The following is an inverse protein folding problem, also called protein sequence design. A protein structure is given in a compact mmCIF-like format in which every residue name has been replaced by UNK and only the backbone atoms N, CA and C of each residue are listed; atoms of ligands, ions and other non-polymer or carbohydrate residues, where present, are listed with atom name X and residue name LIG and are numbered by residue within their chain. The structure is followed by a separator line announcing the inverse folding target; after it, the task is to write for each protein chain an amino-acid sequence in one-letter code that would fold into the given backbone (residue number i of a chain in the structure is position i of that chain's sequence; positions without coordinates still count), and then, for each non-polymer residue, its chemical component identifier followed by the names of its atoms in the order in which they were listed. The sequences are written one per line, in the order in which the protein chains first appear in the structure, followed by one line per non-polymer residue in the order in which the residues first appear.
data_IF_106681067833
#
_entry.id   IF_106681067833
#
_cell.length_a   1.000
_cell.length_b   1.000
_cell.length_c   1.000
_cell.angle_alpha   90.00
_cell.angle_beta   90.00
_cell.angle_gamma   90.00
#
_symmetry.space_group_name_H-M   'P 1'
#
loop_
_entity.id
_entity.type
_entity.pdbx_description
1 polymer ?
#
# COMPACT_ATOMS: atom_id res chain seq x y z
N UNK A 1 1.52 -13.74 -11.55
CA UNK A 1 1.90 -12.85 -12.78
C UNK A 1 1.82 -11.20 -12.14
N UNK A 2 2.76 -10.33 -12.41
CA UNK A 2 2.66 -9.31 -11.78
C UNK A 2 1.71 -8.32 -12.48
N UNK A 3 0.97 -7.07 -11.40
CA UNK A 3 -0.12 -6.67 -11.63
C UNK A 3 0.24 -4.84 -11.62
N UNK A 4 2.03 -5.05 -11.01
CA UNK A 4 2.18 -3.30 -10.64
C UNK A 4 3.88 -3.64 -11.03
N UNK A 5 4.28 -2.40 -11.31
CA UNK A 5 5.49 -2.44 -11.54
C UNK A 5 5.93 -1.18 -10.67
N UNK A 6 7.27 -1.70 -10.24
CA UNK A 6 7.76 -0.49 -9.24
C UNK A 6 9.12 -0.23 -9.98
N UNK A 7 9.47 1.04 -9.50
CA UNK A 7 10.91 1.78 -10.39
C UNK A 7 11.24 3.09 -9.12
N UNK A 8 12.22 3.36 -9.72
CA UNK A 8 12.81 4.82 -8.97
C UNK A 8 11.77 5.92 -8.72
N UNK A 9 11.68 6.57 -7.64
CA UNK A 9 10.93 7.67 -7.79
C UNK A 9 11.42 8.99 -9.03
N UNK A 10 10.35 9.74 -9.51
CA UNK A 10 10.92 10.50 -10.26
C UNK A 10 11.75 11.61 -9.87
N UNK A 11 11.57 11.91 -8.82
CA UNK A 11 12.66 13.14 -7.77
C UNK A 11 13.68 12.13 -6.96
N UNK A 12 14.80 11.70 -7.12
CA UNK A 12 15.26 11.25 -6.44
C UNK A 12 16.16 12.06 -5.62
N UNK A 13 16.57 13.39 -5.40
CA UNK A 13 16.82 14.29 -4.84
C UNK A 13 16.15 14.52 -3.63
N UNK A 14 15.08 14.65 -3.97
CA UNK A 14 13.48 15.12 -3.10
C UNK A 14 13.65 13.49 -2.10
N UNK A 15 14.12 12.66 -2.36
CA UNK A 15 13.98 11.45 -1.25
C UNK A 15 15.32 11.33 -0.24
N UNK A 16 16.06 11.61 -1.44
CA UNK A 16 17.87 11.74 -0.63
C UNK A 16 17.21 12.75 0.64
N UNK A 17 16.88 14.15 0.18
CA UNK A 17 16.52 15.07 1.29
C UNK A 17 15.54 14.35 2.58
N UNK A 18 14.76 14.05 1.86
CA UNK A 18 13.81 13.21 3.17
C UNK A 18 14.81 12.34 4.36
N UNK A 19 15.57 11.54 3.65
CA UNK A 19 16.46 10.57 4.92
C UNK A 19 17.79 11.35 5.33
N UNK A 20 18.13 12.35 4.80
CA UNK A 20 19.00 13.16 5.34
C UNK A 20 18.66 14.16 6.93
N UNK A 21 16.62 14.80 6.12
CA UNK A 21 16.04 14.90 7.67
C UNK A 21 15.20 13.72 8.18
N UNK A 22 15.43 12.85 8.53
CA UNK A 22 15.05 12.11 9.28
C UNK A 22 14.79 12.41 11.04
N UNK A 23 15.67 12.74 11.49
CA UNK A 23 15.87 13.19 12.91
C UNK A 23 15.07 14.47 12.93
N UNK A 24 14.75 15.46 12.35
CA UNK A 24 13.52 16.16 11.97
C UNK A 24 12.06 16.01 12.48
N UNK A 25 11.86 14.55 12.01
CA UNK A 25 10.87 13.88 12.43
C UNK A 25 10.32 12.98 14.00
N UNK A 26 9.14 13.37 14.24
CA UNK A 26 8.49 12.12 15.76
C UNK A 26 8.36 11.03 15.42
N UNK A 27 7.96 11.03 13.71
CA UNK A 27 7.62 9.55 13.47
C UNK A 27 7.43 9.42 11.88
N UNK A 28 7.64 8.35 10.98
CA UNK A 28 8.33 7.85 9.74
C UNK A 28 6.78 6.69 9.66
N UNK A 29 5.71 7.56 8.66
CA UNK A 29 4.60 6.25 8.28
C UNK A 29 4.58 5.76 7.14
N UNK A 30 4.95 4.45 6.75
CA UNK A 30 5.43 3.67 5.92
C UNK A 30 4.05 3.02 5.41
N UNK A 31 3.42 3.81 3.98
CA UNK A 31 2.36 3.03 3.49
C UNK A 31 2.16 1.52 2.63
N UNK A 32 3.14 1.01 3.24
CA UNK A 32 3.28 -0.27 2.67
C UNK A 32 4.79 -0.85 2.83
N UNK A 33 5.51 -2.38 2.72
CA UNK A 33 6.60 -2.95 2.72
C UNK A 33 7.29 -2.16 1.23
N UNK A 34 6.79 -1.80 0.06
CA UNK A 34 7.78 -1.36 -1.02
C UNK A 34 7.94 -0.04 -0.66
N UNK A 35 7.14 0.52 0.22
CA UNK A 35 7.92 1.80 0.70
C UNK A 35 8.97 2.26 1.51
N UNK A 36 9.00 0.85 2.52
CA UNK A 36 9.82 0.99 3.36
C UNK A 36 11.10 0.30 2.91
N UNK A 37 11.06 -0.68 1.48
CA UNK A 37 12.24 -0.88 1.03
C UNK A 37 13.25 0.31 0.24
N UNK A 38 12.11 0.63 -0.68
CA UNK A 38 12.31 1.70 -1.65
C UNK A 38 13.06 2.73 -0.89
N UNK A 39 12.54 3.37 0.45
CA UNK A 39 13.24 4.48 1.01
C UNK A 39 14.64 4.10 1.57
N UNK A 40 15.12 3.12 1.58
CA UNK A 40 16.16 2.49 2.34
C UNK A 40 17.33 2.26 1.23
N UNK A 41 18.73 2.53 1.45
CA UNK A 41 19.54 2.59 2.79
C UNK A 41 19.27 3.69 3.67
N UNK A 42 19.10 3.68 4.80
CA UNK A 42 19.61 4.66 5.16
C UNK A 42 20.99 4.50 6.63
N UNK A 43 21.78 5.67 6.76
CA UNK A 43 23.04 5.29 6.98
C UNK A 43 22.47 4.93 8.65
N UNK A 44 22.08 5.29 9.54
CA UNK A 44 21.19 5.13 10.97
C UNK A 44 19.67 5.10 11.00
N UNK A 45 19.22 4.86 11.64
CA UNK A 45 17.42 4.86 12.26
C UNK A 45 17.53 6.15 13.72
N UNK A 46 17.51 7.50 13.24
CA UNK A 46 17.36 8.04 14.54
C UNK A 46 16.77 7.66 15.65
N UNK A 47 17.24 7.82 17.22
CA UNK A 47 16.95 7.69 18.09
C UNK A 47 15.52 8.54 18.49
N UNK A 48 14.61 7.39 19.01
CA UNK A 48 13.12 8.18 19.10
C UNK A 48 12.66 8.91 18.06
N UNK A 49 12.78 8.06 16.70
CA UNK A 49 11.83 8.39 15.52
C UNK A 49 11.10 7.29 15.31
N UNK A 50 9.90 7.42 15.50
CA UNK A 50 9.18 6.38 15.72
C UNK A 50 8.93 5.81 14.01
N UNK A 51 8.24 4.33 13.97
CA UNK A 51 7.73 3.84 12.60
C UNK A 51 6.75 3.34 13.13
N UNK A 52 5.50 4.41 12.35
CA UNK A 52 4.06 3.79 11.55
C UNK A 52 4.06 2.60 10.56
N UNK A 53 3.21 1.52 10.95
CA UNK A 53 3.03 0.59 9.99
C UNK A 53 1.42 0.14 10.25
N UNK A 54 0.74 0.78 8.85
CA UNK A 54 -0.49 0.40 9.16
C UNK A 54 -0.74 -1.24 8.59
N UNK A 55 0.15 -1.92 9.06
CA UNK A 55 -0.16 -3.69 9.07
C UNK A 55 1.05 -3.90 8.94
N UNK A 56 0.72 -5.37 9.33
CA UNK A 56 1.58 -6.58 9.16
C UNK A 56 3.24 -6.32 8.49
N UNK A 57 2.46 -6.78 7.14
CA UNK A 57 3.33 -6.85 6.59
C UNK A 57 4.59 -5.39 6.16
N UNK A 58 3.90 -4.28 6.26
CA UNK A 58 4.83 -3.25 6.54
C UNK A 58 5.92 -3.00 8.12
N UNK A 59 5.31 -3.83 9.12
CA UNK A 59 6.30 -3.84 9.94
C UNK A 59 7.25 -4.63 9.99
N UNK A 60 6.84 -6.05 9.50
CA UNK A 60 8.42 -6.80 9.39
C UNK A 60 8.86 -6.24 7.80
N UNK A 61 8.76 -5.83 7.55
CA UNK A 61 9.30 -4.76 6.56
C UNK A 61 10.33 -4.01 7.33
N UNK A 62 10.32 -3.00 8.15
CA UNK A 62 11.22 -2.76 9.51
C UNK A 62 11.76 -3.23 10.18
N UNK A 63 10.95 -4.45 10.30
CA UNK A 63 11.63 -5.08 11.69
C UNK A 63 13.18 -6.23 10.80
N UNK A 64 13.08 -6.47 9.76
CA UNK A 64 13.98 -7.10 8.78
C UNK A 64 15.01 -5.82 8.71
N UNK A 65 15.03 -4.64 8.68
CA UNK A 65 15.96 -3.48 8.30
C UNK A 65 16.42 -3.04 9.50
N UNK A 66 16.24 -3.99 10.99
CA UNK A 66 17.02 -3.62 12.26
C UNK A 66 16.00 -2.92 12.65
N UNK A 67 15.15 -2.13 12.48
CA UNK A 67 13.97 -1.60 13.62
C UNK A 67 13.58 -2.00 14.53
N UNK A 68 13.98 -1.54 15.66
CA UNK A 68 13.60 -2.44 16.90
C UNK A 68 12.17 -2.44 17.21
N UNK A 69 11.10 -3.60 17.65
CA UNK A 69 9.92 -3.89 17.73
C UNK A 69 9.34 -2.79 18.36
N UNK A 70 9.76 -2.19 19.64
CA UNK A 70 9.35 -1.24 20.47
C UNK A 70 9.55 0.20 19.84
N UNK A 71 10.17 0.25 18.66
CA UNK A 71 10.06 1.46 17.83
C UNK A 71 8.75 1.72 16.98
N UNK A 72 8.23 0.44 16.28
CA UNK A 72 7.44 0.81 15.50
C UNK A 72 6.02 0.49 16.18
N UNK A 73 4.70 1.15 15.60
CA UNK A 73 3.49 1.25 15.51
C UNK A 73 2.67 0.99 14.65
N UNK A 74 2.04 -0.43 15.36
CA UNK A 74 0.65 -1.13 14.40
C UNK A 74 -0.11 -1.51 14.88
N UNK A 75 -1.73 -1.68 14.06
CA UNK A 75 -2.71 -2.29 14.49
C UNK A 75 -2.50 -3.19 15.39
N UNK A 76 -3.18 -3.95 16.03
CA UNK A 76 -3.08 -4.83 16.76
C UNK A 76 -3.14 -6.32 16.01
N UNK A 77 -2.64 -7.39 15.81
CA UNK A 77 -2.53 -9.10 15.29
C UNK A 77 -4.14 -8.83 14.99
N UNK A 78 -5.00 -9.27 15.87
CA UNK A 78 -6.05 -9.20 15.85
C UNK A 78 -7.33 -8.50 15.10
N UNK A 79 -6.56 -6.87 14.81
CA UNK A 79 -7.51 -6.21 13.91
C UNK A 79 -8.43 -6.15 13.09
N UNK A 80 -9.45 -5.85 12.46
CA UNK A 80 -10.65 -6.46 11.29
C UNK A 80 -9.93 -6.39 10.34
N UNK A 81 -9.49 -4.84 10.11
CA UNK A 81 -8.78 -4.03 9.23
C UNK A 81 -6.91 -4.32 9.39
N UNK A 82 -6.20 -3.69 8.19
CA UNK A 82 -4.34 -3.68 8.23
C UNK A 82 -4.54 -1.90 7.39
N UNK A 83 -5.14 -0.91 8.06
CA UNK A 83 -4.95 0.41 7.47
C UNK A 83 -4.61 1.56 7.93
N UNK A 84 -5.18 2.77 7.63
CA UNK A 84 -4.73 3.90 8.36
C UNK A 84 -6.01 4.28 9.30
N UNK A 85 -7.42 3.92 9.15
CA UNK A 85 -8.41 3.58 9.89
C UNK A 85 -8.00 2.83 11.13
N UNK A 86 -7.72 1.98 11.49
CA UNK A 86 -7.28 0.99 12.41
C UNK A 86 -5.67 1.00 13.19
N UNK A 87 -4.56 2.02 12.28
CA UNK A 87 -3.52 2.34 12.70
C UNK A 87 -4.13 3.52 14.31
N UNK A 88 -4.37 4.69 13.33
CA UNK A 88 -5.18 5.75 14.46
C UNK A 88 -5.27 5.52 15.86
N UNK A 89 -6.08 5.11 16.04
CA UNK A 89 -5.93 4.46 18.06
C UNK A 89 -4.55 4.45 18.57
N UNK A 90 -4.00 4.20 17.75
CA UNK A 90 -2.28 3.42 18.55
C UNK A 90 -1.61 5.21 18.35
N UNK A 91 -1.80 5.74 17.06
CA UNK A 91 -0.89 6.79 17.22
C UNK A 91 -1.30 8.09 17.57
N UNK A 92 -2.64 8.34 17.60
CA UNK A 92 -2.68 9.45 17.56
C UNK A 92 -2.52 10.37 19.52
N UNK A 93 -1.95 9.16 20.24
CA UNK A 93 -1.72 9.69 21.58
C UNK A 93 -0.37 10.62 21.82
N UNK A 94 0.37 10.32 19.84
CA UNK A 94 1.79 10.77 20.09
C UNK A 94 1.84 12.00 19.58
N UNK A 95 0.60 12.82 19.14
CA UNK A 95 0.13 13.90 18.68
C UNK A 95 0.35 15.13 18.98
N UNK A 96 0.51 16.15 18.97
CA UNK A 96 0.68 17.34 19.04
C UNK A 96 1.17 18.40 18.76
N UNK A 97 0.52 19.91 18.92
CA UNK A 97 1.17 20.98 18.09
C UNK A 97 2.50 20.34 17.83
N UNK A 98 2.86 20.90 16.51
CA UNK A 98 4.54 21.24 16.10
C UNK A 98 5.28 19.67 16.08
N UNK A 99 4.41 18.55 16.10
CA UNK A 99 5.21 17.46 16.35
C UNK A 99 4.89 17.22 14.39
N UNK A 100 6.48 16.97 14.25
CA UNK A 100 6.60 16.47 12.50
C UNK A 100 6.34 14.95 12.57
N UNK A 101 5.31 15.17 11.61
CA UNK A 101 5.20 13.59 10.96
C UNK A 101 5.66 13.10 9.31
N UNK A 102 6.42 12.40 8.89
CA UNK A 102 6.91 11.99 7.53
C UNK A 102 5.99 10.75 7.04
N UNK A 103 5.55 11.14 6.02
CA UNK A 103 4.70 10.03 5.29
C UNK A 103 5.25 9.28 4.05
N UNK A 104 6.00 8.42 3.97
CA UNK A 104 6.62 7.68 3.09
C UNK A 104 5.63 6.75 1.77
N UNK A 105 5.70 7.35 0.77
CA UNK A 105 4.52 6.86 0.04
C UNK A 105 5.12 6.45 -1.49
N UNK A 106 4.15 5.89 -2.07
CA UNK A 106 4.62 5.43 -4.07
C UNK A 106 4.28 6.99 -4.26
N UNK A 107 4.89 7.23 -5.45
CA UNK A 107 3.85 7.80 -6.69
C UNK A 107 2.88 8.17 -7.10
N UNK A 108 1.94 9.11 -7.20
CA UNK A 108 0.63 9.21 -7.22
C UNK A 108 0.59 9.65 -9.01
N UNK A 109 -0.87 9.67 -9.11
CA UNK A 109 -1.15 10.34 -10.98
C UNK A 109 -1.02 12.13 -10.72
N UNK A 110 -1.46 12.69 -9.31
CA UNK A 110 -1.10 13.67 -9.16
C UNK A 110 0.27 14.37 -8.99
N UNK A 111 1.11 13.70 -8.85
CA UNK A 111 2.78 13.57 -8.56
C UNK A 111 3.37 14.23 -10.33
N UNK A 112 2.97 13.72 -10.98
CA UNK A 112 3.34 13.47 -12.66
C UNK A 112 3.01 14.85 -13.05
N UNK A 113 2.16 15.71 -12.19
CA UNK A 113 1.19 16.88 -13.29
C UNK A 113 2.36 18.45 -12.96
N UNK A 114 2.95 17.97 -11.40
CA UNK A 114 3.81 19.02 -11.11
C UNK A 114 5.61 18.12 -11.55
N UNK A 115 5.76 19.27 -12.77
CA UNK A 115 7.32 19.28 -12.97
C UNK A 115 8.38 19.66 -12.52
N UNK A 116 9.68 19.56 -12.58
CA UNK A 116 10.34 20.01 -10.98
C UNK A 116 10.57 20.98 -11.40
N UNK A 117 10.08 21.63 -10.15
CA UNK A 117 10.27 23.18 -9.31
C UNK A 117 11.99 23.19 -9.44
N UNK A 118 12.09 24.63 -9.58
CA UNK A 118 13.06 25.33 -9.54
C UNK A 118 13.44 25.53 -8.03
N UNK A 119 14.25 24.25 -7.36
CA UNK A 119 15.19 25.34 -5.99
C UNK A 119 13.96 23.92 -5.22
N UNK A 120 14.74 23.20 -4.15
CA UNK A 120 14.01 22.36 -3.11
C UNK A 120 13.59 22.68 -1.97
N UNK A 121 12.64 23.14 -2.43
CA UNK A 121 11.15 23.30 -1.08
C UNK A 121 10.31 21.61 -1.39
N UNK A 122 10.37 21.36 -0.71
CA UNK A 122 9.16 20.31 -0.41
C UNK A 122 8.21 20.99 -0.56
N UNK A 123 7.41 20.88 -1.89
CA UNK A 123 6.12 21.11 -2.06
C UNK A 123 4.84 20.99 -1.02
N UNK A 124 4.02 22.30 -0.36
CA UNK A 124 2.88 21.18 0.30
C UNK A 124 1.48 21.65 -0.33
N UNK A 125 1.73 21.56 -1.26
CA UNK A 125 0.53 21.43 -2.21
C UNK A 125 0.27 20.45 -3.27
N UNK A 126 0.03 18.97 -3.01
CA UNK A 126 -0.64 18.18 -3.62
C UNK A 126 -2.05 18.36 -3.64
N UNK A 127 -3.08 18.37 -4.09
CA UNK A 127 -4.37 18.81 -3.76
C UNK A 127 -4.91 17.44 -3.19
N UNK A 128 -5.77 17.10 -2.26
CA UNK A 128 -5.58 15.60 -2.16
C UNK A 128 -6.95 14.77 -2.90
N UNK A 129 -6.90 13.95 -3.58
CA UNK A 129 -7.68 12.89 -4.44
C UNK A 129 -8.06 12.23 -2.85
N UNK A 130 -9.86 12.55 -3.74
CA UNK A 130 -10.37 12.08 -1.88
C UNK A 130 -10.55 10.88 -2.71
N UNK A 131 -9.79 9.87 -1.05
CA UNK A 131 -10.09 8.40 -1.11
C UNK A 131 -8.91 7.57 -0.75
N UNK A 132 -7.79 8.06 -0.75
CA UNK A 132 -7.07 7.28 0.49
C UNK A 132 -6.51 7.14 1.36
N UNK A 133 -6.59 5.71 2.23
CA UNK A 133 -6.82 5.90 3.86
C UNK A 133 -5.06 6.70 4.28
N UNK A 134 -3.87 7.10 3.43
CA UNK A 134 -3.04 7.70 4.20
C UNK A 134 -3.32 9.17 3.91
N UNK A 135 -4.15 9.64 3.23
CA UNK A 135 -4.52 11.30 3.01
C UNK A 135 -5.35 11.19 4.16
N UNK A 136 -6.21 10.38 4.46
CA UNK A 136 -7.00 10.42 5.32
C UNK A 136 -6.16 10.64 7.08
N UNK A 137 -5.15 9.54 7.00
CA UNK A 137 -4.34 9.89 8.09
C UNK A 137 -4.00 10.77 8.69
N UNK A 138 -3.36 11.72 7.14
CA UNK A 138 -2.48 12.59 7.34
C UNK A 138 -3.05 13.71 7.71
N UNK A 139 -4.73 14.16 7.31
CA UNK A 139 -5.62 15.26 7.71
C UNK A 139 -5.83 14.82 9.12
N UNK A 140 -6.16 13.66 9.99
CA UNK A 140 -6.26 13.52 11.24
C UNK A 140 -4.87 14.10 11.84
N UNK A 141 -3.83 13.38 11.61
CA UNK A 141 -2.10 14.49 12.18
C UNK A 141 -2.21 15.94 11.76
N UNK A 142 -2.89 16.25 10.75
CA UNK A 142 -2.62 17.88 10.54
C UNK A 142 -4.05 18.51 11.76
N UNK A 143 -5.22 18.45 12.11
CA UNK A 143 -6.11 18.79 12.80
C UNK A 143 -5.73 18.49 14.30
N UNK A 144 -5.01 17.47 14.52
CA UNK A 144 -4.16 16.97 15.89
C UNK A 144 -2.96 17.99 16.12
N UNK A 145 -2.73 19.32 15.12
CA UNK A 145 -1.60 20.13 15.49
C UNK A 145 -0.46 19.79 14.98
N UNK A 146 -0.32 18.44 14.36
CA UNK A 146 1.04 18.04 13.63
C UNK A 146 1.15 18.58 12.57
N UNK A 147 2.32 18.69 12.01
CA UNK A 147 3.24 19.09 10.53
C UNK A 147 3.50 17.88 9.64
N UNK A 148 2.86 17.51 8.63
CA UNK A 148 2.60 16.41 8.02
C UNK A 148 3.48 16.37 6.16
N UNK A 149 4.79 16.28 6.33
CA UNK A 149 5.58 16.31 5.05
C UNK A 149 5.33 14.62 4.25
N UNK A 150 5.23 14.57 3.06
CA UNK A 150 5.45 13.89 2.23
C UNK A 150 6.44 13.44 1.93
N UNK A 151 6.84 11.74 1.31
CA UNK A 151 8.00 11.46 0.32
C UNK A 151 7.96 10.87 -0.05
N UNK A 152 8.10 10.72 -1.61
CA UNK A 152 7.66 10.03 -2.51
C UNK A 152 9.14 9.19 -3.03
N UNK A 153 8.52 8.07 -2.41
CA UNK A 153 10.59 6.60 -2.33
C UNK A 153 10.44 6.54 -3.34
N UNK A 154 9.20 5.93 -4.17
CA UNK A 154 9.26 4.88 -5.42
C UNK A 154 7.76 4.86 -6.46
N UNK A 155 8.17 5.05 -7.77
CA UNK A 155 7.41 5.29 -8.97
C UNK A 155 6.67 3.89 -9.05
N UNK A 156 5.33 4.23 -9.35
CA UNK A 156 4.20 2.64 -10.07
C UNK A 156 3.94 2.83 -10.95
N UNK A 157 3.43 1.76 -11.69
CA UNK A 157 2.62 2.20 -12.68
C UNK A 157 2.17 0.53 -13.09
N UNK A 158 2.06 0.12 -14.47
CA UNK A 158 1.26 -0.97 -15.22
C UNK A 158 2.69 -1.93 -15.70
N UNK A 159 2.89 -2.92 -15.49
CA UNK A 159 4.18 -3.64 -16.01
C UNK A 159 3.52 -3.94 -17.76
N UNK A 160 4.93 -4.21 -17.81
CA UNK A 160 4.73 -4.69 -19.15
C UNK A 160 4.87 -6.31 -19.69
N UNK A 161 3.75 -6.82 -19.93
CA UNK A 161 3.52 -8.24 -19.87
C UNK A 161 4.48 -8.97 -20.86
N UNK A 162 5.06 -9.75 -20.83
CA UNK A 162 5.44 -10.36 -22.20
C UNK A 162 4.42 -11.78 -22.59
N UNK A 163 4.52 -11.76 -23.99
CA UNK A 163 3.71 -13.04 -24.68
C UNK A 163 3.35 -13.89 -23.98
N UNK A 164 4.37 -14.73 -23.01
CA UNK A 164 4.49 -15.92 -22.32
C UNK A 164 3.18 -15.24 -20.79
N UNK A 165 3.27 -14.33 -20.42
CA UNK A 165 2.69 -13.82 -19.29
C UNK A 165 0.72 -13.80 -19.53
N UNK A 166 0.92 -13.03 -20.93
CA UNK A 166 -0.64 -12.88 -21.58
C UNK A 166 -0.69 -14.40 -21.81
N UNK A 167 -0.03 -15.42 -22.31
CA UNK A 167 -1.08 -16.28 -22.23
C UNK A 167 -1.26 -17.37 -20.99
N UNK A 168 -0.32 -17.38 -19.77
CA UNK A 168 -0.38 -17.79 -18.55
C UNK A 168 -1.64 -16.86 -18.25
N UNK A 169 -2.18 -15.53 -18.42
CA UNK A 169 -3.20 -15.08 -17.58
C UNK A 169 -4.55 -15.79 -18.42
N UNK A 170 -4.82 -16.08 -19.99
CA UNK A 170 -5.30 -16.83 -20.53
C UNK A 170 -6.24 -18.29 -20.30
N UNK A 171 -4.12 -18.88 -19.68
CA UNK A 171 -4.99 -19.72 -19.40
C UNK A 171 -5.56 -20.25 -18.21
N UNK A 172 -4.76 -19.36 -17.27
CA UNK A 172 -5.66 -19.05 -15.51
C UNK A 172 -7.50 -18.67 -15.65
N UNK A 173 -7.43 -17.74 -16.51
CA UNK A 173 -8.54 -17.63 -16.65
C UNK A 173 -9.57 -19.16 -17.22
N UNK A 174 -8.95 -19.74 -18.32
CA UNK A 174 -9.78 -20.90 -18.51
C UNK A 174 -9.52 -21.83 -17.87
N UNK A 175 -9.04 -22.22 -16.75
CA UNK A 175 -8.34 -23.22 -15.68
C UNK A 175 -9.17 -22.40 -14.59
N UNK A 176 -10.25 -21.54 -14.59
CA UNK A 176 -10.80 -21.21 -13.27
C UNK A 176 -9.38 -20.76 -11.49
N UNK A 177 -8.64 -20.37 -12.61
CA UNK A 177 -7.98 -19.92 -11.07
C UNK A 177 -8.35 -19.18 -10.25
N UNK A 178 -8.10 -18.90 -8.96
CA UNK A 178 -8.32 -17.76 -8.10
C UNK A 178 -7.23 -16.39 -8.11
N UNK A 179 -7.89 -15.56 -8.68
CA UNK A 179 -6.69 -13.97 -8.55
C UNK A 179 -6.90 -13.23 -7.39
N UNK A 180 -5.77 -13.19 -6.30
CA UNK A 180 -5.45 -12.56 -5.46
C UNK A 180 -5.35 -10.91 -5.90
N UNK A 181 -5.75 -10.45 -5.44
CA UNK A 181 -6.27 -8.92 -5.47
C UNK A 181 -5.66 -8.15 -4.18
N UNK A 182 -4.76 -7.16 -4.47
CA UNK A 182 -4.17 -6.33 -3.41
C UNK A 182 -4.29 -4.87 -3.54
N UNK A 183 -4.92 -4.41 -4.51
CA UNK A 183 -4.67 -2.85 -4.90
C UNK A 183 -5.96 -2.75 -6.37
N UNK A 184 -6.76 -1.76 -5.81
CA UNK A 184 -7.51 -1.94 -6.51
C UNK A 184 -6.73 -0.54 -8.21
N UNK A 185 -5.80 -0.34 -8.21
CA UNK A 185 -4.98 -0.01 -9.04
C UNK A 185 -5.07 -1.17 -9.88
N UNK A 186 -4.05 -2.70 -9.49
CA UNK A 186 -4.02 -3.90 -9.89
C UNK A 186 -5.06 -4.41 -10.69
N UNK A 187 -6.21 -3.85 -10.29
CA UNK A 187 -7.66 -4.21 -11.14
C UNK A 187 -7.31 -3.08 -12.09
N UNK A 188 -7.22 -1.93 -12.37
CA UNK A 188 -7.45 -1.38 -13.49
C UNK A 188 -6.09 -1.45 -14.01
N UNK A 189 -5.31 -2.07 -13.72
CA UNK A 189 -3.57 -2.41 -14.90
C UNK A 189 -3.93 -4.04 -15.21
N UNK A 190 -4.80 -4.93 -14.68
CA UNK A 190 -5.30 -6.83 -15.05
C UNK A 190 -6.24 -6.15 -16.69
N UNK A 191 -7.35 -5.02 -16.34
CA UNK A 191 -8.33 -4.37 -17.14
C UNK A 191 -7.77 -4.39 -18.69
N UNK A 192 -6.40 -3.60 -18.53
CA UNK A 192 -5.93 -2.93 -19.53
C UNK A 192 -4.64 -4.03 -20.03
N UNK A 193 -4.09 -5.01 -19.55
CA UNK A 193 -3.31 -6.12 -19.65
C UNK A 193 -4.36 -6.92 -20.41
N UNK A 194 -5.09 -7.20 -20.14
CA UNK A 194 -6.36 -8.42 -20.48
C UNK A 194 -7.99 -7.93 -20.80
N UNK A 195 -7.81 -6.54 -22.34
CA UNK A 195 -8.95 -5.69 -22.30
C UNK A 195 -10.06 -6.64 -23.32
N UNK A 196 -9.94 -7.59 -23.73
CA UNK A 196 -10.45 -8.46 -23.89
C UNK A 196 -11.19 -9.36 -23.21
N UNK A 197 -10.64 -10.39 -22.38
CA UNK A 197 -10.94 -11.25 -21.56
C UNK A 197 -12.46 -11.21 -20.89
N UNK A 198 -13.10 -12.33 -20.68
CA UNK A 198 -14.54 -12.47 -20.24
C UNK A 198 -14.28 -13.03 -19.18
N UNK A 199 -14.10 -11.48 -17.91
CA UNK A 199 -14.57 -12.01 -16.45
C UNK A 199 -15.73 -12.81 -15.81
N UNK A 200 -16.69 -13.06 -16.51
CA UNK A 200 -18.07 -13.80 -15.87
C UNK A 200 -17.61 -14.83 -15.16
N UNK A 201 -16.97 -15.66 -15.03
CA UNK A 201 -16.49 -16.63 -15.39
C UNK A 201 -15.35 -17.15 -13.79
N UNK A 202 -14.46 -15.78 -14.09
CA UNK A 202 -13.33 -15.67 -13.43
C UNK A 202 -13.90 -15.46 -11.27
N UNK A 203 -12.89 -16.03 -10.23
CA UNK A 203 -13.05 -15.75 -9.35
C UNK A 203 -11.94 -14.76 -8.54
N UNK A 204 -12.16 -13.84 -7.52
CA UNK A 204 -10.98 -13.28 -6.87
C UNK A 204 -10.91 -13.09 -5.35
N UNK A 205 -9.72 -13.50 -4.82
CA UNK A 205 -9.46 -12.60 -3.63
C UNK A 205 -9.39 -11.33 -3.51
N UNK A 206 -9.81 -10.43 -2.78
CA UNK A 206 -9.63 -9.37 -2.48
C UNK A 206 -9.11 -9.28 -0.67
N UNK A 207 -8.00 -8.35 -0.67
CA UNK A 207 -7.45 -7.78 0.39
C UNK A 207 -8.32 -6.57 1.72
N UNK A 208 -9.02 -5.72 0.30
CA UNK A 208 -10.36 -4.71 0.95
C UNK A 208 -11.26 -4.64 0.56
N UNK A 209 -12.87 -4.38 0.98
CA UNK A 209 -13.48 -3.91 0.34
C UNK A 209 -13.39 -3.08 -0.53
N UNK A 210 -12.68 -2.23 -0.74
CA UNK A 210 -12.82 -1.40 -2.45
C UNK A 210 -12.15 -2.19 -2.99
N UNK A 211 -11.29 -3.24 -3.20
CA UNK A 211 -10.69 -4.03 -3.87
C UNK A 211 -11.92 -4.73 -4.09
N UNK A 212 -12.52 -5.39 -3.52
CA UNK A 212 -13.23 -6.56 -3.94
C UNK A 212 -14.75 -5.47 -4.83
N UNK A 213 -15.05 -4.31 -4.51
CA UNK A 213 -15.98 -3.70 -5.45
C UNK A 213 -15.46 -3.07 -6.78
N UNK A 214 -13.87 -3.09 -6.85
CA UNK A 214 -13.28 -2.78 -8.69
C UNK A 214 -13.55 -3.86 -8.99
N UNK A 215 -13.28 -5.34 -7.99
CA UNK A 215 -13.22 -6.89 -9.45
C UNK A 215 -14.54 -7.15 -9.52
N UNK A 216 -15.49 -6.94 -8.66
CA UNK A 216 -16.76 -7.05 -9.46
C UNK A 216 -17.62 -5.90 -10.18
N UNK A 217 -16.81 -4.54 -10.30
CA UNK A 217 -17.22 -3.74 -11.23
C UNK A 217 -16.46 -3.97 -12.69
N UNK A 218 -14.71 -4.78 -12.54
CA UNK A 218 -14.36 -5.31 -13.73
C UNK A 218 -15.00 -6.60 -14.71
N UNK A 219 -16.16 -7.31 -13.82
CA UNK A 219 -16.95 -8.41 -14.40
C UNK A 219 -16.66 -9.87 -13.70
N UNK A 220 -15.61 -9.89 -12.11
CA UNK A 220 -15.24 -10.97 -11.99
C UNK A 220 -17.04 -11.73 -11.15
N UNK A 221 -16.79 -12.65 -11.58
CA UNK A 221 -18.37 -13.67 -11.09
C UNK A 221 -18.31 -13.42 -9.60
N UNK A 222 -17.31 -14.33 -8.83
CA UNK A 222 -17.42 -14.19 -7.57
C UNK A 222 -16.09 -13.86 -6.56
N UNK A 223 -16.00 -12.94 -5.52
CA UNK A 223 -15.15 -12.12 -5.46
C UNK A 223 -15.33 -12.40 -3.50
N UNK A 224 -14.34 -12.88 -3.55
CA UNK A 224 -14.22 -13.47 -1.46
C UNK A 224 -13.28 -12.45 -0.69
N UNK A 225 -13.49 -11.77 0.08
CA UNK A 225 -12.69 -11.29 1.06
C UNK A 225 -11.55 -12.20 2.18
N UNK A 226 -10.40 -11.32 2.26
CA UNK A 226 -9.42 -12.07 2.91
C UNK A 226 -9.00 -10.58 3.82
N UNK A 227 -8.06 -10.72 5.12
CA UNK A 227 -7.68 -9.94 5.48
C UNK A 227 -6.16 -10.40 4.89
N UNK A 228 -5.30 -9.12 4.66
CA UNK A 228 -4.18 -9.34 4.06
C UNK A 228 -2.78 -9.97 4.68
N UNK A 229 -3.11 -10.21 5.63
CA UNK A 229 -2.38 -11.90 6.61
C UNK A 229 -1.85 -12.93 5.65
N UNK A 230 -0.67 -13.63 5.76
CA UNK A 230 -0.75 -14.78 4.83
C UNK A 230 -1.55 -15.80 5.25
N UNK A 231 -1.77 -15.89 6.37
CA UNK A 231 -2.65 -17.10 7.43
C UNK A 231 -3.94 -17.25 6.74
N UNK A 232 -4.60 -15.66 7.05
CA UNK A 232 -5.99 -15.17 6.36
C UNK A 232 -6.30 -15.58 4.82
N UNK A 233 -5.24 -15.67 4.17
CA UNK A 233 -5.06 -15.50 2.91
C UNK A 233 -5.19 -16.74 2.18
N UNK A 234 -4.02 -17.83 2.93
CA UNK A 234 -4.36 -19.61 2.60
C UNK A 234 -5.68 -20.03 2.93
N UNK A 235 -6.31 -19.45 4.81
CA UNK A 235 -7.33 -20.10 4.91
C UNK A 235 -8.42 -19.76 3.87
N UNK A 236 -8.53 -18.87 3.72
CA UNK A 236 -9.70 -18.83 2.68
C UNK A 236 -9.67 -18.98 1.20
N UNK A 237 -8.91 -19.56 0.60
CA UNK A 237 -8.45 -20.21 -0.53
C UNK A 237 -8.76 -21.52 0.08
N UNK A 238 -8.03 -22.29 1.11
CA UNK A 238 -8.34 -23.56 1.02
C UNK A 238 -10.12 -23.83 1.73
N UNK A 239 -10.44 -22.95 2.06
CA UNK A 239 -11.90 -22.88 2.65
C UNK A 239 -12.73 -22.98 0.76
N UNK A 240 -12.29 -22.27 -0.18
CA UNK A 240 -12.84 -21.81 -1.19
C UNK A 240 -12.22 -23.65 -2.23
N UNK A 241 -11.49 -24.02 -2.06
CA UNK A 241 -10.87 -25.08 -2.64
C UNK A 241 -11.32 -26.51 -2.28
N UNK A 242 -12.27 -26.70 -1.07
CA UNK A 242 -12.80 -27.91 -0.46
C UNK A 242 -14.00 -26.89 0.11
N UNK A 243 -15.14 -26.81 -0.61
CA UNK A 243 -16.12 -26.35 0.07
C UNK A 243 -16.89 -27.57 0.74
N UNK A 244 -16.73 -27.78 1.86
CA UNK A 244 -17.43 -28.17 3.00
C UNK A 244 -18.54 -28.81 2.79
N UNK A 245 -18.81 -29.68 2.53
CA UNK A 245 -20.09 -31.00 2.10
C UNK A 245 -21.30 -30.30 3.71
N UNK A 246 -21.87 -29.43 3.33
CA UNK A 246 -23.17 -28.90 3.66
C UNK A 246 -24.01 -29.93 4.19
N UNK A 247 -23.45 -30.34 4.90
CA UNK A 247 -24.36 -31.63 6.20
C UNK A 247 -25.71 -31.12 6.27
N UNK A 248 -26.49 -31.56 5.70
CA UNK A 248 -27.94 -31.60 5.54
C UNK A 248 -28.31 -31.97 6.59
#
# INVERSE_FOLDING_TARGET
LPLMAFGPPADMAALQACRQRLADYSAVMFVSPQAVHAFWPVAAWPVGVRCWAPGPGTARALYQLGIPENAIDQPATDAAQFDSEALWPVVRAQLRPGVRVLVVRGEQAADRVVGPAPGGAVSPQAQPSQGSGREWLARQCEQAGALVDFCVAYGRGMPVWTQQQHALAERALAQGAIWLLSSSESVGHLKQLQPVSNWAGARALATHPRIATSALAMGFAEVRMARPAMADVLSTLASWCHPQASSG
#
